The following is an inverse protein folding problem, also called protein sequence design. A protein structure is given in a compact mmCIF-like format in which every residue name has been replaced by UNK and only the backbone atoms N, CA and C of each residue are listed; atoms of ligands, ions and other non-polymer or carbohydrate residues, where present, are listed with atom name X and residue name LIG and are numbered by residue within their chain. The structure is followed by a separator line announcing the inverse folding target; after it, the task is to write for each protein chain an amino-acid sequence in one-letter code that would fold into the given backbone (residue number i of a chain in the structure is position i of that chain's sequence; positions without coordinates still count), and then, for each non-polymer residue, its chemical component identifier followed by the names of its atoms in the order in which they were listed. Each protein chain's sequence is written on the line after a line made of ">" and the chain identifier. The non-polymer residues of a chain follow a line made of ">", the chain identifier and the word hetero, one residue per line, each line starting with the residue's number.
data_IF_562438956623
#
_entry.id   IF_562438956623
#
_cell.length_a   1.000
_cell.length_b   1.000
_cell.length_c   1.000
_cell.angle_alpha   90.00
_cell.angle_beta   90.00
_cell.angle_gamma   90.00
#
_symmetry.space_group_name_H-M   'P 1'
#
loop_
_entity.id
_entity.type
_entity.pdbx_description
1 polymer ?
#
# COMPACT_ATOMS: atom_id res chain seq x y z
N UNK A 1 0.26 15.57 13.42
CA UNK A 1 1.50 16.53 12.34
C UNK A 1 2.10 16.74 13.10
N UNK A 2 3.80 16.91 12.64
CA UNK A 2 4.62 17.67 13.44
C UNK A 2 4.86 18.53 12.24
N UNK A 3 5.22 20.31 12.86
CA UNK A 3 5.55 21.20 11.68
C UNK A 3 7.30 20.72 11.46
N UNK A 4 7.06 20.56 9.95
CA UNK A 4 8.50 20.88 9.70
C UNK A 4 8.94 21.54 8.28
N UNK A 5 9.74 22.45 8.85
CA UNK A 5 10.49 23.09 7.72
C UNK A 5 11.15 22.52 5.95
N UNK A 6 10.80 22.43 5.53
CA UNK A 6 11.58 22.17 4.40
C UNK A 6 12.01 22.80 2.95
N UNK A 7 13.04 22.89 2.34
CA UNK A 7 12.54 23.10 0.82
C UNK A 7 12.26 22.22 -0.04
N UNK A 8 10.89 22.88 -0.96
CA UNK A 8 10.75 21.82 -2.10
C UNK A 8 10.43 22.34 -3.32
N UNK A 9 11.00 21.72 -4.33
CA UNK A 9 10.65 21.97 -5.69
C UNK A 9 9.10 22.35 -6.15
N UNK A 10 8.83 23.54 -6.11
CA UNK A 10 7.86 24.05 -6.26
C UNK A 10 6.82 23.70 -8.01
N UNK A 11 7.75 23.25 -8.51
CA UNK A 11 7.30 22.65 -9.70
C UNK A 11 7.06 21.19 -9.99
N UNK A 12 7.75 20.53 -9.09
CA UNK A 12 7.27 18.79 -8.95
C UNK A 12 5.97 18.63 -7.52
N UNK A 13 6.09 19.93 -7.15
CA UNK A 13 5.07 20.27 -5.83
C UNK A 13 3.71 20.23 -6.58
N UNK A 14 3.58 21.09 -7.85
CA UNK A 14 2.48 21.34 -8.69
C UNK A 14 2.12 20.42 -9.52
N UNK A 15 2.95 19.86 -10.03
CA UNK A 15 2.63 18.64 -10.80
C UNK A 15 2.38 17.12 -10.24
N UNK A 16 2.94 17.11 -8.79
CA UNK A 16 1.83 15.91 -7.94
C UNK A 16 0.68 16.26 -7.40
N UNK A 17 0.34 17.86 -7.20
CA UNK A 17 -0.92 18.00 -6.83
C UNK A 17 -1.89 17.80 -7.82
N UNK A 18 -1.62 18.20 -9.28
CA UNK A 18 -2.70 17.76 -10.22
C UNK A 18 -2.84 16.10 -10.25
N UNK A 19 -1.47 15.74 -10.08
CA UNK A 19 -1.96 13.78 -10.06
C UNK A 19 -2.30 13.10 -9.11
N UNK A 20 -2.41 14.01 -7.64
CA UNK A 20 -2.68 13.09 -6.55
C UNK A 20 -4.77 14.09 -6.32
N UNK A 21 -4.89 15.17 -7.24
CA UNK A 21 -6.07 16.40 -7.53
C UNK A 21 -6.47 17.08 -6.13
N UNK A 22 -5.00 17.32 -5.45
CA UNK A 22 -5.11 18.18 -4.19
C UNK A 22 -4.89 19.67 -4.79
N UNK A 23 -5.80 19.94 -3.60
CA UNK A 23 -5.28 21.58 -3.39
C UNK A 23 -4.42 22.36 -2.76
N UNK A 24 -4.00 21.59 -1.85
CA UNK A 24 -3.01 22.19 -0.68
C UNK A 24 -1.67 21.48 -0.46
N UNK A 25 -0.64 22.27 -0.39
CA UNK A 25 0.60 22.01 -0.42
C UNK A 25 0.79 20.52 0.31
N UNK A 26 0.43 20.79 1.84
CA UNK A 26 0.39 19.61 2.97
C UNK A 26 -0.42 18.45 2.18
N UNK A 27 -1.10 18.75 1.66
CA UNK A 27 -2.04 17.19 0.98
C UNK A 27 -1.51 16.40 0.40
N UNK A 28 -0.87 17.70 -0.82
CA UNK A 28 0.19 16.70 -1.95
C UNK A 28 1.20 15.89 -1.12
N UNK A 29 2.09 16.80 -0.12
CA UNK A 29 3.17 15.60 0.06
C UNK A 29 2.34 15.24 0.99
N UNK A 30 1.10 14.83 1.69
CA UNK A 30 1.29 13.46 1.98
C UNK A 30 0.37 12.27 1.71
N UNK A 31 -0.12 12.69 0.43
CA UNK A 31 -0.32 11.55 -1.02
C UNK A 31 0.25 11.17 -1.09
N UNK A 32 1.76 12.00 -1.77
CA UNK A 32 2.71 11.54 -1.89
C UNK A 32 3.72 10.50 -1.26
N UNK A 33 3.74 10.88 0.31
CA UNK A 33 4.36 9.89 0.81
C UNK A 33 3.71 8.33 1.20
N UNK A 34 2.45 8.76 1.18
CA UNK A 34 1.29 7.05 1.16
C UNK A 34 1.69 6.58 0.08
N UNK A 35 1.60 7.23 -1.29
CA UNK A 35 1.81 6.55 -2.45
C UNK A 35 3.10 5.30 -2.41
N UNK A 36 4.27 6.23 -1.76
CA UNK A 36 5.43 5.87 -1.81
C UNK A 36 5.24 5.01 -1.01
N UNK A 37 4.70 5.21 0.06
CA UNK A 37 5.00 3.53 1.58
C UNK A 37 3.93 2.50 0.66
N UNK A 38 3.02 2.85 0.01
CA UNK A 38 1.96 1.86 -0.40
C UNK A 38 2.98 1.35 -1.63
N UNK A 39 3.71 1.90 -2.73
CA UNK A 39 4.46 1.19 -3.60
C UNK A 39 5.79 0.52 -3.13
N UNK A 40 6.02 1.01 -1.47
CA UNK A 40 6.95 0.00 -1.13
C UNK A 40 6.21 -1.57 -0.62
N UNK A 41 5.45 -1.16 -0.09
CA UNK A 41 4.91 -2.38 0.46
C UNK A 41 3.86 -3.59 -0.12
N UNK A 42 3.89 -2.37 -1.50
CA UNK A 42 3.35 -3.64 -3.02
C UNK A 42 4.45 -4.40 -3.23
N UNK A 43 6.02 -3.67 -3.31
CA UNK A 43 7.08 -4.68 -4.15
C UNK A 43 7.43 -5.29 -2.87
N UNK A 44 7.59 -5.21 -1.56
CA UNK A 44 7.88 -5.94 -0.48
C UNK A 44 6.80 -7.15 -0.49
N UNK A 45 5.16 -7.05 -0.90
CA UNK A 45 4.90 -8.45 -0.74
C UNK A 45 5.19 -9.19 -1.94
N UNK A 46 5.35 -8.80 -3.09
CA UNK A 46 5.55 -9.33 -4.55
C UNK A 46 6.99 -10.19 -4.04
N UNK A 47 8.12 -9.71 -3.59
CA UNK A 47 9.30 -10.33 -3.06
C UNK A 47 8.89 -11.44 -2.34
N UNK A 48 8.12 -11.26 -1.53
CA UNK A 48 7.89 -12.24 -0.40
C UNK A 48 7.13 -13.93 -1.21
N UNK A 49 6.37 -13.11 -2.04
CA UNK A 49 5.27 -13.96 -2.76
C UNK A 49 6.86 -15.40 -3.46
N UNK A 50 7.39 -14.51 -4.32
CA UNK A 50 8.37 -14.98 -4.97
C UNK A 50 9.63 -15.62 -4.06
N UNK A 51 9.83 -15.08 -2.77
CA UNK A 51 10.57 -16.31 -2.01
C UNK A 51 9.84 -17.36 -1.36
N UNK A 52 8.57 -17.63 -1.67
CA UNK A 52 7.55 -18.57 -1.19
C UNK A 52 7.42 -18.38 0.23
N UNK A 53 7.10 -16.98 0.65
CA UNK A 53 7.01 -17.20 2.09
C UNK A 53 5.02 -16.58 2.27
N UNK A 54 4.34 -17.30 1.75
CA UNK A 54 2.94 -17.68 1.88
C UNK A 54 2.50 -19.21 2.43
N UNK A 55 3.34 -19.62 2.68
CA UNK A 55 2.74 -21.28 2.63
C UNK A 55 0.99 -21.22 3.30
N UNK A 56 0.58 -21.00 4.03
CA UNK A 56 -1.40 -20.35 3.89
C UNK A 56 -1.99 -19.97 2.98
N UNK A 57 -1.11 -19.61 1.78
CA UNK A 57 -2.02 -18.92 0.69
C UNK A 57 -1.70 -20.02 -0.76
N UNK A 58 -1.20 -20.82 -0.46
CA UNK A 58 -0.15 -21.58 -1.75
C UNK A 58 -0.22 -22.87 -1.23
N UNK A 59 -0.85 -23.42 -0.21
CA UNK A 59 -1.40 -24.59 0.35
C UNK A 59 -2.36 -25.51 -0.64
N UNK A 60 -2.62 -27.13 -0.06
CA UNK A 60 -4.02 -27.31 -1.01
C UNK A 60 -5.36 -26.77 -0.15
N UNK A 61 -6.34 -26.31 -0.81
CA UNK A 61 -7.82 -25.74 0.10
C UNK A 61 -8.07 -27.28 0.74
N UNK A 62 -8.58 -27.18 2.33
CA UNK A 62 -8.64 -27.78 2.78
C UNK A 62 -10.39 -27.92 3.06
N UNK A 63 -11.37 -28.64 1.68
CA UNK A 63 -12.73 -28.68 2.06
C UNK A 63 -12.81 -29.15 3.35
N UNK A 64 -13.68 -28.55 4.35
CA UNK A 64 -13.84 -28.81 5.50
C UNK A 64 -15.10 -29.62 5.61
N UNK A 65 -14.87 -31.32 5.68
CA UNK A 65 -16.17 -31.98 5.39
C UNK A 65 -17.44 -31.61 5.90
N UNK A 66 -18.54 -31.38 5.45
CA UNK A 66 -19.85 -30.85 5.96
C UNK A 66 -20.91 -31.81 5.98
N UNK A 67 -20.04 -33.00 7.45
CA UNK A 67 -20.79 -34.55 7.67
C UNK A 67 -21.24 -34.31 9.15
N UNK A 68 -21.97 -33.25 9.71
CA UNK A 68 -22.33 -33.11 10.86
C UNK A 68 -23.77 -32.24 10.68
N UNK A 69 -24.66 -33.23 10.53
CA UNK A 69 -25.64 -32.17 10.61
C UNK A 69 -27.04 -33.17 10.14
N UNK A 70 -27.20 -34.51 10.76
CA UNK A 70 -28.41 -35.26 10.67
C UNK A 70 -28.18 -36.67 11.66
N UNK A 71 -29.14 -35.92 12.84
CA UNK A 71 -29.37 -36.23 14.14
C UNK A 71 -30.25 -35.72 14.63
#
# INVERSE_FOLDING_TARGET
>A
MTRTVIDVDDEKLAAAAEIFGTTTKVATVNAALEDAIKRRKRQAFFDRLEAGGMPDLTGPIEHGDRSAGAA
#
